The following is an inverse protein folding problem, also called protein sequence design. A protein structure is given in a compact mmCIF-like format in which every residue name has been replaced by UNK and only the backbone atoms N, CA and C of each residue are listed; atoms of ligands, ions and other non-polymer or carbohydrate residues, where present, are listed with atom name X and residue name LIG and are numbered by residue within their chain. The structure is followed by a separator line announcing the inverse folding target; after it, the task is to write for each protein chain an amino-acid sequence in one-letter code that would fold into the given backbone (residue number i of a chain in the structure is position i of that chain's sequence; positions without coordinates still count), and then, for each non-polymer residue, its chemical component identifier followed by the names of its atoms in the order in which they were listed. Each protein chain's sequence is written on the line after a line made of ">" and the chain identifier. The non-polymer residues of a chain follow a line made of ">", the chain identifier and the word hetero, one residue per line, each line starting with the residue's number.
data_IF_033608394593
#
_entry.id   IF_033608394593
#
_cell.length_a   1.000
_cell.length_b   1.000
_cell.length_c   1.000
_cell.angle_alpha   90.00
_cell.angle_beta   90.00
_cell.angle_gamma   90.00
#
_symmetry.space_group_name_H-M   'P 1'
#
loop_
_entity.id
_entity.type
_entity.pdbx_description
1 polymer ?
#
# COMPACT_ATOMS: atom_id res chain seq x y z
N UNK A 1 20.33 24.05 -32.05
CA UNK A 1 19.69 23.50 -30.89
C UNK A 1 18.59 24.32 -30.29
N UNK A 2 18.70 25.14 -30.14
CA UNK A 2 17.39 26.54 -29.88
C UNK A 2 16.06 26.30 -30.95
N UNK A 3 17.18 26.42 -32.08
CA UNK A 3 16.21 27.10 -33.61
C UNK A 3 15.82 25.72 -33.71
N UNK A 4 15.74 23.98 -34.08
CA UNK A 4 15.49 23.32 -34.22
C UNK A 4 14.36 22.73 -32.96
N UNK A 5 14.46 23.19 -31.65
CA UNK A 5 13.82 22.99 -30.97
C UNK A 5 12.66 23.62 -30.59
N UNK A 6 12.66 25.25 -31.70
CA UNK A 6 11.32 26.00 -31.54
C UNK A 6 10.70 25.33 -32.85
N UNK A 7 11.00 24.35 -33.95
CA UNK A 7 10.12 24.05 -34.69
C UNK A 7 8.51 23.49 -34.59
N UNK A 8 7.94 23.59 -35.45
CA UNK A 8 6.31 23.54 -34.36
C UNK A 8 5.98 22.12 -34.36
N UNK A 9 6.77 20.96 -34.78
CA UNK A 9 6.68 19.51 -34.84
C UNK A 9 7.29 19.40 -33.19
N UNK A 10 8.62 20.01 -32.89
CA UNK A 10 9.00 20.13 -31.89
C UNK A 10 8.01 20.44 -30.50
N UNK A 11 7.60 21.52 -31.25
CA UNK A 11 6.88 22.10 -29.79
C UNK A 11 5.44 21.69 -29.17
N UNK A 12 5.42 20.74 -30.39
CA UNK A 12 4.02 19.49 -30.21
C UNK A 12 4.31 18.57 -30.11
N UNK A 13 5.65 18.02 -30.25
CA UNK A 13 6.35 17.07 -29.14
C UNK A 13 6.67 17.36 -28.05
N UNK A 14 7.20 18.69 -27.34
CA UNK A 14 7.37 18.83 -25.85
C UNK A 14 5.90 18.98 -25.00
N UNK A 15 4.90 19.25 -25.77
CA UNK A 15 3.35 19.32 -25.90
C UNK A 15 2.63 18.05 -24.87
N UNK A 16 3.16 17.58 -25.66
CA UNK A 16 2.92 15.92 -25.79
C UNK A 16 3.32 15.51 -24.43
N UNK A 17 4.77 15.31 -24.50
CA UNK A 17 5.62 15.12 -23.91
C UNK A 17 5.09 15.80 -22.24
N UNK A 18 4.84 16.73 -21.84
CA UNK A 18 4.56 17.47 -20.82
C UNK A 18 2.71 16.97 -20.69
N UNK A 19 1.84 16.67 -21.54
CA UNK A 19 0.81 16.48 -20.98
C UNK A 19 0.96 14.95 -20.43
N UNK A 20 1.93 14.00 -21.16
CA UNK A 20 2.30 13.01 -20.73
C UNK A 20 2.89 13.06 -19.08
N UNK A 21 3.17 13.82 -18.95
CA UNK A 21 4.10 13.78 -17.69
C UNK A 21 3.19 14.29 -16.39
N UNK A 22 2.63 15.00 -16.72
CA UNK A 22 1.46 15.40 -16.60
C UNK A 22 0.50 14.49 -15.56
N UNK A 23 -0.22 13.90 -16.44
CA UNK A 23 -0.42 12.38 -16.63
C UNK A 23 -0.41 11.68 -15.40
N UNK A 24 1.19 11.00 -15.41
CA UNK A 24 1.95 10.65 -14.14
C UNK A 24 1.75 10.99 -13.32
N UNK A 25 2.44 12.34 -12.89
CA UNK A 25 1.67 13.31 -11.93
C UNK A 25 0.55 13.15 -10.97
N UNK A 26 -0.49 13.23 -11.87
CA UNK A 26 -1.91 12.94 -11.22
C UNK A 26 -2.15 11.28 -10.79
N UNK A 27 -1.84 11.13 -11.78
CA UNK A 27 -1.90 9.80 -11.31
C UNK A 27 -1.14 9.07 -10.07
N UNK A 28 0.03 9.74 -9.70
CA UNK A 28 0.63 9.39 -8.21
C UNK A 28 -0.11 10.49 -7.71
N UNK A 29 -0.42 11.51 -7.47
CA UNK A 29 -1.39 12.13 -6.39
C UNK A 29 -2.84 11.88 -5.63
N UNK A 30 -3.17 10.63 -6.95
CA UNK A 30 -4.55 9.90 -6.84
C UNK A 30 -4.28 8.62 -6.50
N UNK A 31 -3.52 8.13 -6.46
CA UNK A 31 -3.03 6.69 -5.66
C UNK A 31 -2.12 7.43 -4.31
N UNK A 32 -1.76 7.81 -4.06
CA UNK A 32 -0.92 8.96 -2.71
C UNK A 32 -2.58 9.19 -1.57
N UNK A 33 -3.43 9.54 -2.63
CA UNK A 33 -4.85 10.35 -1.92
C UNK A 33 -5.60 9.06 -1.07
N UNK A 34 -5.66 7.87 -1.97
CA UNK A 34 -6.34 6.81 -1.46
C UNK A 34 -5.72 5.88 -0.61
N UNK A 35 -4.44 5.96 -0.48
CA UNK A 35 -3.46 5.49 0.50
C UNK A 35 -3.91 6.00 1.74
N UNK A 36 -4.33 7.84 1.83
CA UNK A 36 -4.48 8.39 3.56
C UNK A 36 -5.94 7.92 3.43
N UNK A 37 -6.71 7.53 3.03
CA UNK A 37 -8.18 7.36 3.21
C UNK A 37 -8.50 6.20 3.95
N UNK A 38 -7.21 5.66 4.12
CA UNK A 38 -7.32 4.11 4.88
C UNK A 38 -6.45 4.43 6.30
N UNK A 39 -6.28 5.01 6.36
CA UNK A 39 -5.31 5.57 7.61
C UNK A 39 -6.32 6.01 8.87
N UNK A 40 -6.27 5.16 10.06
CA UNK A 40 -6.95 4.92 10.95
C UNK A 40 -7.18 6.76 11.40
N UNK A 41 -8.37 6.81 11.81
CA UNK A 41 -8.60 8.27 12.45
C UNK A 41 -7.79 8.89 13.61
N UNK A 42 -7.27 10.25 13.47
CA UNK A 42 -6.65 10.77 14.87
C UNK A 42 -7.04 10.14 16.23
N UNK A 43 -6.30 9.94 16.99
CA UNK A 43 -6.91 9.46 18.69
C UNK A 43 -7.82 11.02 19.25
N UNK A 44 -7.53 12.12 18.37
CA UNK A 44 -8.98 12.92 18.52
C UNK A 44 -9.87 12.89 18.77
N UNK A 45 -10.24 12.01 17.57
CA UNK A 45 -11.55 12.40 16.78
C UNK A 45 -11.89 10.87 17.75
N UNK A 46 -11.58 9.96 18.14
CA UNK A 46 -11.69 8.39 18.87
C UNK A 46 -12.34 8.28 20.60
N UNK A 47 -11.55 9.47 20.77
CA UNK A 47 -12.56 9.40 21.55
C UNK A 47 -13.72 9.75 22.41
N UNK A 48 -14.24 10.79 21.63
CA UNK A 48 -15.91 10.94 21.46
C UNK A 48 -16.51 10.08 21.60
N UNK A 49 -17.46 9.54 22.16
CA UNK A 49 -18.28 9.17 22.53
C UNK A 49 -19.66 9.19 21.03
N UNK A 50 -19.54 8.15 19.97
CA UNK A 50 -20.64 8.29 19.04
C UNK A 50 -21.30 6.63 19.27
N UNK A 51 -22.87 6.65 18.31
CA UNK A 51 -23.65 5.34 19.06
C UNK A 51 -22.85 4.21 17.79
N UNK A 52 -23.26 3.13 18.15
CA UNK A 52 -22.55 2.17 17.50
C UNK A 52 -23.35 1.86 16.37
N UNK A 53 -24.93 1.91 16.33
CA UNK A 53 -25.61 1.49 15.08
C UNK A 53 -25.06 2.72 14.05
N UNK A 54 -24.89 3.72 14.18
CA UNK A 54 -24.39 5.14 12.98
C UNK A 54 -22.53 4.64 12.65
N UNK A 55 -22.42 4.38 13.29
CA UNK A 55 -20.77 4.26 13.45
C UNK A 55 -20.34 2.63 12.28
N UNK A 56 -20.95 1.65 13.15
CA UNK A 56 -20.67 0.22 12.59
C UNK A 56 -21.83 -0.52 12.43
N UNK A 57 -21.94 -1.49 11.59
CA UNK A 57 -23.21 -2.40 10.94
C UNK A 57 -22.48 -3.34 11.12
N UNK A 58 -23.70 -4.45 11.91
CA UNK A 58 -23.58 -5.77 11.73
C UNK A 58 -23.40 -6.44 10.09
N UNK A 59 -22.73 -7.87 10.47
CA UNK A 59 -22.23 -8.65 9.00
C UNK A 59 -20.80 -7.65 8.33
N UNK A 60 -20.67 -6.28 8.32
CA UNK A 60 -19.63 -5.70 7.79
C UNK A 60 -18.37 -6.27 8.38
N UNK A 61 -17.57 -6.67 7.40
CA UNK A 61 -15.59 -6.59 7.49
C UNK A 61 -15.30 -5.27 8.94
N UNK A 62 -14.45 -5.39 9.83
CA UNK A 62 -14.48 -3.96 10.24
C UNK A 62 -13.05 -3.30 9.79
N UNK A 63 -13.15 -2.45 9.53
CA UNK A 63 -11.86 -1.97 8.63
C UNK A 63 -11.07 -0.89 9.91
N UNK A 64 -9.94 -0.61 9.34
CA UNK A 64 -8.91 0.21 10.54
C UNK A 64 -9.75 1.88 10.31
N UNK A 65 -10.46 2.14 9.43
CA UNK A 65 -11.22 3.36 10.25
C UNK A 65 -12.25 3.50 11.46
N UNK A 66 -12.87 2.01 11.04
CA UNK A 66 -14.08 1.77 12.11
C UNK A 66 -13.87 1.38 13.15
N UNK A 67 -12.35 0.83 13.47
CA UNK A 67 -11.89 -0.12 14.77
C UNK A 67 -11.06 1.71 15.71
N UNK A 68 -11.34 1.42 17.14
CA UNK A 68 -10.11 1.99 17.67
C UNK A 68 -11.48 3.53 18.44
N UNK A 69 -12.72 3.32 17.79
CA UNK A 69 -13.34 4.67 18.02
C UNK A 69 -14.35 4.17 19.37
N UNK A 70 -14.34 5.20 20.96
CA UNK A 70 -15.13 5.11 21.64
C UNK A 70 -16.59 5.13 21.03
N UNK A 71 -17.42 4.09 21.68
CA UNK A 71 -19.35 4.13 21.19
C UNK A 71 -19.71 3.51 22.21
N UNK A 72 -21.29 4.08 22.18
CA UNK A 72 -22.50 4.06 22.94
C UNK A 72 -23.17 3.11 22.44
N UNK A 73 -23.97 2.25 23.22
CA UNK A 73 -24.86 1.33 22.74
C UNK A 73 -25.92 1.29 23.84
N UNK A 74 -27.37 1.35 23.21
CA UNK A 74 -28.06 1.08 24.14
C UNK A 74 -28.56 -0.76 24.04
N UNK A 75 -29.44 -0.97 24.73
CA UNK A 75 -29.91 -2.83 24.92
C UNK A 75 -29.49 -3.70 26.28
N UNK A 76 -29.53 -4.84 26.11
CA UNK A 76 -29.46 -5.94 27.07
C UNK A 76 -28.84 -6.66 26.80
N UNK A 77 -28.00 -7.23 27.94
CA UNK A 77 -27.40 -8.36 27.81
C UNK A 77 -28.13 -9.71 27.96
N UNK A 78 -27.29 -10.28 26.92
CA UNK A 78 -28.47 -11.87 26.53
C UNK A 78 -27.72 -13.03 27.99
N UNK A 79 -28.98 -13.61 28.61
CA UNK A 79 -28.72 -14.41 29.49
C UNK A 79 -27.73 -15.79 28.75
N UNK A 80 -27.26 -16.20 30.02
CA UNK A 80 -26.28 -17.29 30.07
C UNK A 80 -25.35 -17.66 28.20
N UNK A 81 -24.81 -16.11 27.89
CA UNK A 81 -24.03 -15.83 26.96
C UNK A 81 -22.98 -15.45 27.41
N UNK A 82 -22.30 -15.69 28.40
CA UNK A 82 -21.22 -14.97 28.93
C UNK A 82 -20.01 -16.23 29.22
N UNK A 83 -19.07 -15.39 28.40
CA UNK A 83 -17.34 -16.74 29.08
C UNK A 83 -16.46 -15.78 28.71
N UNK A 84 -15.06 -17.00 29.68
CA UNK A 84 -14.36 -16.52 29.97
C UNK A 84 -13.42 -16.35 28.72
N UNK A 85 -12.27 -15.58 28.86
CA UNK A 85 -11.10 -15.31 28.32
C UNK A 85 -9.80 -15.25 28.00
N UNK A 86 -9.00 -16.13 28.48
CA UNK A 86 -7.71 -16.35 29.30
C UNK A 86 -6.62 -15.62 28.67
N UNK A 87 -5.41 -15.54 29.49
CA UNK A 87 -4.11 -14.90 29.36
C UNK A 87 -4.31 -13.52 29.01
N UNK A 88 -5.50 -12.96 29.55
CA UNK A 88 -5.50 -11.68 29.49
C UNK A 88 -4.49 -10.88 30.80
N UNK A 89 -3.64 -10.00 30.82
CA UNK A 89 -2.72 -9.36 31.36
C UNK A 89 -3.71 -8.00 32.09
N UNK A 90 -3.25 -7.98 33.48
CA UNK A 90 -4.16 -6.86 33.54
C UNK A 90 -3.07 -6.40 35.38
N UNK A 91 -2.73 -5.11 35.07
CA UNK A 91 -1.48 -5.00 36.01
C UNK A 91 -0.35 -5.47 36.45
N UNK A 92 -0.49 -6.31 35.40
CA UNK A 92 0.78 -7.18 35.33
C UNK A 92 0.58 -8.79 36.07
N UNK A 93 -0.76 -8.97 36.35
CA UNK A 93 -1.16 -10.36 36.64
C UNK A 93 -1.89 -10.81 35.21
N UNK A 94 -1.31 -11.99 35.02
CA UNK A 94 -2.46 -13.14 34.39
C UNK A 94 -3.92 -13.23 34.47
N UNK A 95 -4.80 -13.44 34.02
CA UNK A 95 -6.31 -13.93 34.15
C UNK A 95 -6.97 -13.56 33.23
N UNK A 96 -8.17 -13.28 33.09
CA UNK A 96 -9.43 -13.78 32.54
C UNK A 96 -9.96 -12.51 32.13
N UNK A 97 -10.41 -12.06 30.69
CA UNK A 97 -11.56 -10.89 30.24
C UNK A 97 -13.09 -11.92 30.48
N UNK A 98 -13.73 -11.34 31.11
CA UNK A 98 -15.16 -11.55 31.11
C UNK A 98 -16.20 -10.89 30.40
N UNK A 99 -16.62 -12.05 28.96
CA UNK A 99 -17.36 -11.49 28.15
C UNK A 99 -18.30 -11.96 27.76
N UNK A 100 -19.55 -10.73 27.63
CA UNK A 100 -21.19 -11.43 27.81
C UNK A 100 -21.56 -10.83 26.10
N UNK A 101 -22.27 -11.17 25.63
CA UNK A 101 -23.48 -11.00 24.32
C UNK A 101 -24.11 -9.73 24.75
N UNK A 102 -24.11 -8.97 24.13
CA UNK A 102 -25.07 -7.71 24.53
C UNK A 102 -25.75 -7.19 23.07
N UNK A 103 -27.45 -7.51 23.04
CA UNK A 103 -27.99 -7.37 22.24
C UNK A 103 -28.33 -5.56 21.54
N UNK A 104 -27.81 -5.30 21.16
CA UNK A 104 -27.94 -3.67 20.49
C UNK A 104 -29.46 -3.68 20.10
N UNK A 105 -29.96 -2.13 20.62
CA UNK A 105 -31.53 -1.70 19.84
C UNK A 105 -31.01 -0.98 18.99
N UNK A 106 -32.35 -1.44 18.06
CA UNK A 106 -31.56 -0.97 16.54
C UNK A 106 -30.93 -1.33 15.71
N UNK A 107 -30.13 -2.52 16.11
CA UNK A 107 -29.55 -3.15 14.94
C UNK A 107 -30.00 -3.98 14.37
N UNK A 108 -29.38 -4.36 13.09
CA UNK A 108 -29.93 -5.13 11.87
C UNK A 108 -30.35 -6.18 12.23
N UNK A 109 -31.10 -7.50 12.45
CA UNK A 109 -31.71 -8.60 12.95
C UNK A 109 -31.28 -8.92 14.29
N UNK A 110 -31.86 -7.56 15.18
CA UNK A 110 -31.35 -7.85 16.30
C UNK A 110 -30.09 -8.53 16.92
N UNK A 111 -28.78 -7.78 16.20
CA UNK A 111 -27.48 -8.52 16.41
C UNK A 111 -26.95 -7.79 17.89
N UNK A 112 -26.21 -8.80 18.50
CA UNK A 112 -25.38 -8.62 19.38
C UNK A 112 -24.05 -8.22 19.19
N UNK A 113 -23.49 -7.60 20.12
CA UNK A 113 -21.58 -7.29 20.47
C UNK A 113 -21.26 -7.99 21.20
N UNK A 114 -20.29 -8.21 21.26
CA UNK A 114 -19.59 -8.95 22.25
C UNK A 114 -18.68 -8.04 22.81
N UNK A 115 -19.11 -8.11 24.86
CA UNK A 115 -18.58 -7.04 25.15
C UNK A 115 -17.46 -7.32 26.67
N UNK A 116 -16.70 -7.19 26.46
CA UNK A 116 -15.75 -7.18 27.44
C UNK A 116 -16.08 -6.54 28.75
N UNK A 117 -16.94 -7.18 30.24
CA UNK A 117 -17.16 -6.50 30.64
C UNK A 117 -16.12 -5.87 32.69
N UNK A 118 -14.87 -6.93 31.80
CA UNK A 118 -13.74 -6.56 33.15
C UNK A 118 -13.15 -7.87 32.90
N UNK A 119 -12.13 -8.18 34.01
CA UNK A 119 -10.83 -8.59 34.67
C UNK A 119 -11.20 -9.42 35.69
N UNK A 120 -10.76 -10.68 35.29
CA UNK A 120 -10.86 -11.50 36.85
C UNK A 120 -9.35 -12.19 36.96
N UNK A 121 -8.37 -12.67 37.86
CA UNK A 121 -7.49 -13.29 38.43
C UNK A 121 -7.77 -14.64 37.91
N UNK A 122 -8.95 -15.57 38.08
CA UNK A 122 -9.12 -17.13 38.53
C UNK A 122 -9.81 -17.41 37.10
N UNK A 123 -10.42 -18.34 37.13
CA UNK A 123 -11.26 -19.38 36.06
C UNK A 123 -12.40 -19.35 36.99
N UNK A 124 -12.99 -19.09 38.16
CA UNK A 124 -13.82 -19.01 38.56
C UNK A 124 -15.60 -18.82 37.96
N UNK A 125 -16.19 -19.11 37.68
CA UNK A 125 -17.63 -18.32 37.50
C UNK A 125 -17.75 -16.96 37.59
N UNK A 126 -17.80 -16.42 36.39
CA UNK A 126 -18.04 -14.62 37.10
C UNK A 126 -19.59 -14.42 37.09
N UNK A 127 -19.71 -13.43 37.78
CA UNK A 127 -21.03 -13.29 38.09
C UNK A 127 -21.67 -12.67 37.29
N UNK A 128 -23.41 -13.12 37.03
CA UNK A 128 -23.70 -13.11 35.75
C UNK A 128 -24.09 -11.40 35.12
N UNK A 129 -24.25 -11.69 34.34
CA UNK A 129 -24.13 -10.08 33.55
C UNK A 129 -25.69 -9.26 34.34
N UNK A 130 -25.45 -8.12 34.52
CA UNK A 130 -26.50 -7.38 34.54
C UNK A 130 -27.58 -7.06 34.07
N UNK A 131 -28.62 -7.42 34.00
CA UNK A 131 -30.24 -7.42 33.44
C UNK A 131 -31.07 -5.77 33.21
N UNK A 132 -31.70 -5.98 32.44
CA UNK A 132 -32.65 -4.89 31.84
C UNK A 132 -31.95 -3.98 30.48
N UNK A 133 -32.29 -2.68 30.66
CA UNK A 133 -31.43 -1.86 29.66
C UNK A 133 -30.87 -1.42 30.36
N UNK A 134 -29.74 -1.22 29.29
CA UNK A 134 -28.68 -0.61 30.03
C UNK A 134 -27.71 0.00 28.15
N UNK A 135 -27.13 0.96 28.87
CA UNK A 135 -26.29 1.26 28.00
C UNK A 135 -24.73 1.18 28.44
N UNK A 136 -24.11 0.96 27.42
CA UNK A 136 -22.81 0.38 27.20
C UNK A 136 -21.84 1.53 26.86
N UNK A 137 -20.58 2.11 27.32
CA UNK A 137 -19.99 3.34 27.05
C UNK A 137 -18.55 2.31 26.66
N UNK A 138 -18.01 2.15 25.66
CA UNK A 138 -16.76 1.64 25.67
C UNK A 138 -16.02 1.63 23.87
N UNK A 139 -14.73 1.52 24.01
CA UNK A 139 -13.80 0.98 23.09
C UNK A 139 -14.00 0.12 22.04
N UNK A 140 -14.69 -0.01 20.89
CA UNK A 140 -14.65 -0.51 19.67
C UNK A 140 -13.16 -1.19 19.26
N UNK A 141 -13.35 -2.33 18.91
CA UNK A 141 -11.93 -3.09 18.47
C UNK A 141 -12.23 -4.45 17.82
N UNK A 142 -11.30 -4.77 17.25
CA UNK A 142 -11.39 -5.72 15.72
C UNK A 142 -11.44 -7.25 16.38
N UNK A 143 -12.33 -8.02 15.87
CA UNK A 143 -12.29 -9.58 16.18
C UNK A 143 -10.43 -10.06 16.24
N UNK A 144 -10.41 -10.76 17.29
CA UNK A 144 -9.00 -11.19 17.16
C UNK A 144 -9.11 -13.00 16.72
N UNK A 145 -8.13 -13.17 15.88
CA UNK A 145 -7.99 -14.71 15.11
C UNK A 145 -8.13 -15.69 15.79
N UNK A 146 -8.83 -16.43 15.43
CA UNK A 146 -9.33 -17.87 16.17
C UNK A 146 -8.22 -18.90 16.64
N UNK A 147 -8.12 -18.86 17.48
CA UNK A 147 -6.66 -19.82 18.01
C UNK A 147 -7.19 -21.55 17.94
N UNK A 148 -6.62 -21.93 16.83
CA UNK A 148 -7.16 -23.24 16.67
C UNK A 148 -5.83 -24.22 18.03
N UNK A 149 -7.45 -25.04 18.61
CA UNK A 149 -6.59 -26.26 19.54
C UNK A 149 -7.90 -26.84 21.02
N UNK A 150 -7.18 -28.18 20.88
CA UNK A 150 -8.40 -28.59 22.29
C UNK A 150 -8.64 -27.42 23.44
N UNK A 151 -8.91 -26.70 23.58
CA UNK A 151 -9.27 -26.18 25.08
C UNK A 151 -9.27 -27.22 26.36
N UNK A 152 -8.36 -27.07 26.83
CA UNK A 152 -8.65 -27.93 27.91
C UNK A 152 -10.10 -27.53 28.87
N UNK A 153 -9.95 -26.42 28.88
CA UNK A 153 -10.97 -25.45 30.17
C UNK A 153 -11.89 -24.35 29.02
N UNK A 154 -12.88 -24.53 29.92
CA UNK A 154 -14.27 -23.90 29.37
C UNK A 154 -13.38 -22.42 28.76
N UNK A 155 -12.88 -22.18 29.23
CA UNK A 155 -12.04 -20.59 28.68
C UNK A 155 -11.79 -20.35 27.53
N UNK A 156 -12.12 -19.55 26.48
CA UNK A 156 -11.47 -19.12 24.82
C UNK A 156 -10.13 -18.92 25.02
N UNK A 157 -8.95 -19.28 24.16
CA UNK A 157 -7.75 -18.48 24.07
C UNK A 157 -7.94 -17.51 23.37
N UNK A 158 -9.00 -16.95 22.62
CA UNK A 158 -8.80 -15.60 21.72
C UNK A 158 -10.25 -15.12 21.79
N UNK A 159 -10.51 -13.93 21.90
CA UNK A 159 -11.64 -12.85 21.79
C UNK A 159 -12.29 -13.61 19.69
N UNK A 160 -12.64 -14.53 19.70
CA UNK A 160 -12.76 -14.70 18.23
C UNK A 160 -14.28 -14.22 17.88
N UNK A 161 -14.54 -13.53 17.20
CA UNK A 161 -16.22 -13.30 17.45
C UNK A 161 -17.05 -14.26 16.68
N UNK A 162 -16.33 -14.71 15.50
CA UNK A 162 -16.58 -16.10 14.63
C UNK A 162 -16.95 -17.35 15.34
N UNK A 163 -15.89 -17.40 16.55
CA UNK A 163 -16.02 -17.98 17.31
C UNK A 163 -17.32 -18.25 18.12
N UNK A 164 -17.75 -17.06 18.59
CA UNK A 164 -18.84 -16.66 19.45
C UNK A 164 -20.22 -16.61 19.06
N UNK A 165 -20.24 -16.03 17.24
CA UNK A 165 -21.50 -16.75 16.79
C UNK A 165 -21.45 -17.94 16.85
N UNK A 166 -21.05 -18.83 16.41
CA UNK A 166 -21.03 -20.55 16.38
C UNK A 166 -21.63 -20.53 18.29
N UNK A 167 -20.63 -20.56 19.38
CA UNK A 167 -21.13 -20.84 20.97
C UNK A 167 -22.70 -19.99 20.71
N UNK A 168 -23.27 -19.09 20.54
CA UNK A 168 -24.08 -18.10 21.38
C UNK A 168 -24.91 -18.25 20.44
N UNK A 169 -25.20 -18.67 19.08
CA UNK A 169 -26.50 -18.38 18.51
C UNK A 169 -27.15 -17.64 17.84
N UNK A 170 -26.34 -16.35 17.48
CA UNK A 170 -26.72 -15.00 17.58
C UNK A 170 -25.48 -14.27 16.11
N UNK A 171 -26.81 -13.45 15.72
CA UNK A 171 -26.27 -12.44 14.48
C UNK A 171 -25.06 -11.48 15.67
N UNK A 172 -23.94 -11.23 15.05
CA UNK A 172 -23.39 -10.32 15.86
C UNK A 172 -22.37 -9.33 14.69
N UNK A 173 -22.03 -8.39 15.00
CA UNK A 173 -21.43 -7.29 14.67
C UNK A 173 -19.90 -8.25 14.67
N UNK A 174 -19.00 -7.71 13.57
CA UNK A 174 -17.40 -8.06 13.59
C UNK A 174 -16.25 -7.88 14.30
N UNK A 175 -16.83 -7.06 15.80
CA UNK A 175 -15.49 -6.50 16.12
C UNK A 175 -15.99 -6.92 17.86
N UNK A 176 -15.60 -6.06 18.60
CA UNK A 176 -16.31 -6.18 19.80
C UNK A 176 -16.52 -4.82 20.93
N UNK A 177 -16.44 -4.40 22.09
CA UNK A 177 -16.56 -3.50 22.91
C UNK A 177 -15.31 -3.63 24.39
N UNK A 178 -14.78 -2.67 24.68
CA UNK A 178 -14.17 -3.02 26.11
C UNK A 178 -14.86 -2.28 27.07
N UNK A 179 -15.89 -2.61 27.44
CA UNK A 179 -16.63 -1.48 28.34
C UNK A 179 -15.72 -0.50 29.04
N UNK A 180 -15.66 0.81 29.43
CA UNK A 180 -15.75 1.42 30.63
C UNK A 180 -16.89 2.12 31.47
N UNK A 181 -17.42 2.27 30.85
CA UNK A 181 -18.95 2.58 31.75
C UNK A 181 -19.93 1.77 31.03
N UNK A 182 -20.95 1.16 32.09
CA UNK A 182 -22.03 0.86 31.82
C UNK A 182 -23.03 1.64 32.95
N UNK A 183 -24.65 1.92 32.45
CA UNK A 183 -25.67 2.64 33.03
C UNK A 183 -26.49 1.89 33.04
N UNK A 184 -27.77 2.09 33.94
CA UNK A 184 -29.13 1.39 33.90
C UNK A 184 -30.03 2.64 32.99
N UNK A 185 -31.32 2.53 32.92
CA UNK A 185 -32.15 3.40 32.39
C UNK A 185 -32.43 4.76 33.42
N UNK A 186 -32.07 4.20 34.49
CA UNK A 186 -31.86 5.64 35.50
C UNK A 186 -30.74 6.06 35.85
N UNK A 187 -29.60 6.16 35.11
CA UNK A 187 -28.49 6.60 34.93
C UNK A 187 -27.45 5.76 36.52
N UNK A 188 -27.77 4.64 37.05
CA UNK A 188 -26.86 4.18 37.79
C UNK A 188 -26.10 3.28 37.65
N UNK A 189 -24.76 3.10 37.98
CA UNK A 189 -23.62 2.28 37.85
C UNK A 189 -23.85 0.69 37.63
N UNK A 190 -23.53 -0.04 36.64
CA UNK A 190 -23.84 -1.27 36.25
C UNK A 190 -22.50 -2.03 35.70
N UNK A 191 -21.40 -1.45 35.85
CA UNK A 191 -20.36 -1.78 35.33
C UNK A 191 -19.62 -2.84 35.54
N UNK A 192 -18.29 -2.55 35.57
CA UNK A 192 -17.35 -3.87 36.25
C UNK A 192 -17.39 -3.88 37.97
N UNK A 193 -17.04 -2.46 38.48
CA UNK A 193 -17.07 -2.56 40.00
C UNK A 193 -18.46 -3.16 40.71
N UNK A 194 -19.79 -3.08 40.01
CA UNK A 194 -20.70 -3.65 40.45
C UNK A 194 -20.70 -4.93 40.46
N UNK A 195 -19.79 -5.74 39.93
CA UNK A 195 -20.29 -7.07 39.14
C UNK A 195 -18.60 -7.55 39.92
N UNK A 196 -17.97 -7.06 40.57
CA UNK A 196 -16.88 -7.22 41.45
C UNK A 196 -15.98 -8.01 40.34
N UNK A 197 -15.71 -7.00 38.95
CA UNK A 197 -14.52 -7.30 38.35
C UNK A 197 -13.90 -6.10 38.33
N UNK A 198 -12.56 -6.14 38.09
CA UNK A 198 -12.04 -5.08 37.94
C UNK A 198 -11.68 -4.41 36.32
N UNK A 199 -11.80 -3.26 36.06
CA UNK A 199 -11.85 -2.58 35.04
C UNK A 199 -11.15 -2.49 34.00
N UNK A 200 -11.14 -3.25 32.83
CA UNK A 200 -10.38 -3.11 31.80
C UNK A 200 -9.94 -1.76 31.19
N UNK A 201 -8.91 -1.04 31.44
CA UNK A 201 -8.32 0.22 30.83
C UNK A 201 -7.72 -0.11 29.71
N UNK A 202 -8.19 0.47 28.43
CA UNK A 202 -7.55 0.20 26.72
C UNK A 202 -7.57 1.80 26.48
N UNK A 203 -6.45 2.27 26.24
CA UNK A 203 -6.49 3.14 25.97
C UNK A 203 -6.53 3.72 23.86
N UNK A 204 -6.21 4.45 23.59
CA UNK A 204 -6.43 4.51 22.11
C UNK A 204 -4.98 3.34 22.16
N UNK A 205 -5.09 3.04 20.45
CA UNK A 205 -4.12 2.21 19.98
C UNK A 205 -3.05 3.00 19.39
N UNK A 206 -1.82 2.51 19.89
CA UNK A 206 -0.83 3.88 19.03
C UNK A 206 -0.65 3.47 17.76
N UNK A 207 -1.02 4.62 17.03
CA UNK A 207 -1.18 4.60 15.32
C UNK A 207 -0.09 4.59 14.83
N UNK A 208 0.68 3.57 14.71
CA UNK A 208 1.92 3.06 13.75
C UNK A 208 1.47 3.70 12.35
N UNK A 209 2.13 4.62 12.29
CA UNK A 209 1.72 5.33 10.60
C UNK A 209 3.18 4.50 9.66
N UNK A 210 3.14 3.12 9.43
CA UNK A 210 3.57 2.64 8.66
C UNK A 210 4.11 3.37 7.29
N UNK A 211 5.32 3.77 7.26
CA UNK A 211 5.37 4.29 6.03
C UNK A 211 5.24 3.32 4.66
N UNK A 212 3.88 3.77 3.86
CA UNK A 212 4.21 2.55 3.30
C UNK A 212 5.18 2.80 1.99
N UNK A 213 6.20 2.07 2.06
CA UNK A 213 7.07 2.46 1.29
C UNK A 213 7.11 1.86 -0.33
N UNK A 214 5.91 1.01 -0.21
CA UNK A 214 5.49 0.88 -1.76
C UNK A 214 4.88 1.96 -2.28
N UNK A 215 3.80 2.54 -1.71
CA UNK A 215 3.54 4.01 -2.21
C UNK A 215 4.88 4.91 -2.52
N UNK A 216 5.65 4.99 -1.57
CA UNK A 216 7.06 6.19 -1.46
C UNK A 216 7.69 5.73 -3.02
N UNK A 217 7.98 4.15 -3.31
CA UNK A 217 8.51 3.93 -4.55
C UNK A 217 7.95 4.07 -5.77
N UNK A 218 6.31 3.42 -5.91
CA UNK A 218 5.66 3.74 -7.01
C UNK A 218 5.70 5.76 -7.21
N UNK A 219 5.82 6.18 -6.28
CA UNK A 219 5.69 7.93 -6.29
C UNK A 219 7.01 8.22 -7.49
N UNK A 220 8.36 7.84 -6.39
CA UNK A 220 9.56 7.86 -7.33
C UNK A 220 9.77 7.51 -8.67
N UNK A 221 8.71 6.31 -8.95
CA UNK A 221 8.77 5.68 -10.37
C UNK A 221 7.99 6.72 -11.14
N UNK A 222 7.37 7.32 -11.02
CA UNK A 222 6.34 7.89 -11.67
C UNK A 222 7.19 9.88 -12.09
N UNK A 223 7.58 9.77 -10.99
CA UNK A 223 8.74 11.13 -11.16
C UNK A 223 9.78 10.57 -12.54
N UNK A 224 10.62 9.47 -12.39
CA UNK A 224 11.34 8.81 -13.30
C UNK A 224 11.04 9.13 -14.38
N UNK A 225 9.50 8.33 -14.70
CA UNK A 225 9.15 7.70 -15.92
C UNK A 225 8.54 9.80 -16.29
N UNK A 226 8.06 10.91 -15.69
CA UNK A 226 8.13 11.70 -16.33
C UNK A 226 9.10 12.34 -16.54
N UNK A 227 10.69 12.25 -16.28
CA UNK A 227 11.60 12.49 -16.11
C UNK A 227 12.33 11.99 -17.81
N UNK A 228 11.63 11.16 -17.66
CA UNK A 228 11.90 9.97 -19.04
C UNK A 228 11.49 10.98 -20.36
N UNK A 229 10.19 10.97 -20.28
CA UNK A 229 9.33 11.88 -20.84
C UNK A 229 10.29 12.75 -21.70
N UNK A 230 10.05 14.04 -20.94
CA UNK A 230 11.35 14.98 -21.18
C UNK A 230 12.25 14.88 -21.77
N UNK A 231 12.89 13.63 -21.26
CA UNK A 231 14.61 13.23 -21.58
C UNK A 231 14.30 12.95 -23.14
N UNK A 232 13.84 11.94 -23.71
CA UNK A 232 13.23 11.22 -25.04
C UNK A 232 13.02 12.16 -25.74
N UNK A 233 12.27 13.50 -25.55
CA UNK A 233 11.83 14.73 -26.39
C UNK A 233 13.38 15.54 -26.41
N UNK A 234 13.98 15.54 -24.96
CA UNK A 234 15.57 16.75 -25.78
C UNK A 234 16.13 15.51 -26.50
N UNK A 235 16.63 14.27 -26.08
CA UNK A 235 17.27 13.31 -27.34
C UNK A 235 16.76 13.59 -28.52
N UNK A 236 15.56 13.41 -28.76
CA UNK A 236 15.18 13.44 -30.79
C UNK A 236 15.52 14.46 -30.91
N UNK A 237 15.40 15.79 -30.26
CA UNK A 237 15.86 17.42 -30.69
C UNK A 237 17.72 17.35 -30.73
N UNK A 238 17.91 16.68 -30.21
CA UNK A 238 19.02 17.02 -30.56
C UNK A 238 19.80 15.79 -31.10
N UNK A 239 18.85 14.89 -32.01
CA UNK A 239 19.46 13.73 -33.18
C UNK A 239 19.01 13.95 -33.88
N UNK A 240 18.10 15.45 -34.28
CA UNK A 240 17.42 16.33 -35.40
C UNK A 240 18.72 17.49 -35.66
N UNK A 241 18.70 17.95 -34.27
CA UNK A 241 19.72 18.84 -34.52
C UNK A 241 20.99 18.46 -35.40
N UNK A 242 21.63 17.26 -35.24
CA UNK A 242 22.50 16.38 -35.59
C UNK A 242 23.26 16.34 -36.65
N UNK A 243 21.66 15.44 -37.28
CA UNK A 243 21.03 15.52 -38.69
C UNK A 243 21.88 16.48 -39.36
N UNK A 244 20.90 17.30 -38.99
CA UNK A 244 20.69 19.24 -39.52
C UNK A 244 22.18 19.42 -40.01
N UNK A 245 23.25 19.39 -39.15
CA UNK A 245 24.67 19.33 -39.36
C UNK A 245 25.32 19.15 -40.31
N UNK A 246 24.67 17.58 -40.03
CA UNK A 246 25.44 17.02 -41.18
C UNK A 246 24.91 17.01 -42.55
N UNK A 247 23.79 17.37 -43.02
CA UNK A 247 23.51 17.36 -44.07
C UNK A 247 24.04 18.94 -44.41
N UNK A 248 23.83 19.97 -43.36
CA UNK A 248 24.94 21.13 -43.92
C UNK A 248 26.65 20.82 -44.46
N UNK A 249 27.11 20.11 -43.89
CA UNK A 249 28.27 19.62 -44.36
C UNK A 249 28.52 19.12 -45.11
N UNK A 250 27.81 18.10 -45.64
CA UNK A 250 27.58 17.13 -46.68
C UNK A 250 27.49 18.52 -48.11
N UNK A 251 26.40 19.22 -47.84
CA UNK A 251 26.13 20.46 -49.02
C UNK A 251 27.65 21.13 -49.21
N UNK A 252 28.02 21.32 -48.08
CA UNK A 252 28.80 22.75 -47.97
C UNK A 252 30.36 21.87 -49.06
N UNK A 253 30.64 20.14 -48.58
CA UNK A 253 31.49 19.53 -49.34
C UNK A 253 31.32 19.63 -50.78
N UNK A 254 29.84 19.02 -50.83
CA UNK A 254 29.34 18.68 -52.37
C UNK A 254 29.30 20.39 -53.31
N UNK A 255 29.30 20.97 -52.66
CA UNK A 255 29.44 22.73 -53.43
C UNK A 255 30.86 23.04 -54.05
N UNK A 256 31.54 22.44 -52.19
CA UNK A 256 33.42 22.73 -53.09
C UNK A 256 33.93 21.81 -53.53
N UNK A 257 33.48 20.99 -53.69
CA UNK A 257 34.17 19.83 -55.30
C UNK A 257 33.59 20.28 -56.66
N UNK A 258 31.99 21.35 -56.66
CA UNK A 258 31.77 21.65 -57.66
C UNK A 258 32.00 22.70 -58.43
N UNK A 259 33.03 23.71 -57.32
CA UNK A 259 33.66 24.78 -58.21
C UNK A 259 34.99 24.25 -59.25
N UNK A 260 34.34 24.95 -60.40
CA UNK A 260 35.58 24.83 -61.15
C UNK A 260 36.72 25.50 -61.50
N UNK A 261 36.81 26.78 -60.57
CA UNK A 261 37.74 27.48 -60.32
C UNK A 261 39.41 27.43 -60.20
N UNK A 262 39.64 26.63 -60.28
CA UNK A 262 40.84 26.45 -59.84
C UNK A 262 41.62 25.08 -60.67
N UNK A 263 41.80 25.66 -61.80
CA UNK A 263 42.99 24.57 -62.14
C UNK A 263 44.10 25.45 -62.61
N UNK A 264 45.02 25.06 -61.74
CA UNK A 264 46.22 25.90 -62.30
C UNK A 264 46.97 25.79 -63.28
N UNK A 265 47.20 26.88 -64.19
CA UNK A 265 48.12 27.24 -65.58
C UNK A 265 49.80 26.78 -64.95
N UNK A 266 50.22 25.62 -65.21
CA UNK A 266 51.41 25.80 -64.94
C UNK A 266 51.81 24.40 -64.59
N UNK A 267 51.61 22.97 -65.53
CA UNK A 267 52.83 22.30 -65.37
C UNK A 267 52.38 21.40 -66.82
N UNK A 268 53.79 21.75 -67.66
CA UNK A 268 54.24 21.51 -69.21
C UNK A 268 54.83 19.84 -68.76
N UNK A 269 54.52 19.45 -69.51
CA UNK A 269 54.51 17.75 -69.87
C UNK A 269 56.24 18.08 -70.16
N UNK A 270 56.85 17.07 -70.02
CA UNK A 270 57.80 16.67 -71.46
C UNK A 270 57.93 15.09 -72.18
N UNK A 271 57.98 14.75 -73.06
CA UNK A 271 57.46 13.36 -73.88
C UNK A 271 57.76 12.18 -73.40
N UNK A 272 57.56 11.24 -73.92
CA UNK A 272 57.72 9.86 -73.91
C UNK A 272 58.96 8.94 -74.28
N UNK A 273 59.66 8.00 -73.49
CA UNK A 273 60.41 7.35 -73.83
C UNK A 273 59.77 5.89 -73.51
N UNK A 274 59.91 5.34 -74.38
CA UNK A 274 59.31 3.06 -74.11
C UNK A 274 60.76 2.84 -74.88
N UNK A 275 60.96 1.57 -74.49
CA UNK A 275 60.44 0.20 -73.71
C UNK A 275 61.45 -0.59 -73.27
N UNK A 276 60.99 -1.40 -72.69
CA UNK A 276 61.48 -3.06 -72.51
C UNK A 276 61.89 -3.61 -71.18
N UNK A 277 60.56 -4.63 -71.43
CA UNK A 277 61.29 -6.35 -70.46
C UNK A 277 61.13 -5.97 -69.28
N UNK A 278 60.82 -7.25 -69.13
CA UNK A 278 61.13 -8.27 -68.92
C UNK A 278 60.09 -9.15 -67.34
N UNK A 279 59.45 -9.99 -67.26
CA UNK A 279 58.70 -10.84 -66.28
C UNK A 279 59.36 -11.92 -65.66
N UNK A 280 59.23 -12.69 -64.69
CA UNK A 280 58.01 -13.52 -64.79
C UNK A 280 58.34 -13.57 -63.24
N UNK A 281 56.87 -14.07 -62.73
CA UNK A 281 56.72 -15.11 -61.49
C UNK A 281 57.38 -16.39 -61.02
N UNK A 282 57.29 -17.16 -60.14
CA UNK A 282 56.01 -17.11 -59.22
C UNK A 282 56.24 -17.82 -57.60
N UNK A 283 55.30 -18.08 -57.49
CA UNK A 283 54.79 -19.25 -56.09
C UNK A 283 54.45 -18.84 -54.52
N UNK A 284 52.79 -19.23 -54.68
CA UNK A 284 52.58 -19.43 -53.78
C UNK A 284 53.21 -21.04 -53.28
N UNK A 285 53.24 -21.38 -52.13
CA UNK A 285 51.86 -22.00 -51.36
C UNK A 285 51.98 -21.98 -49.89
N UNK A 286 50.35 -22.16 -49.10
CA UNK A 286 49.82 -22.90 -48.92
C UNK A 286 50.13 -22.89 -46.95
N UNK A 287 48.99 -22.83 -46.10
CA UNK A 287 48.51 -24.07 -45.24
C UNK A 287 48.81 -24.21 -44.00
N UNK A 288 48.29 -23.54 -42.79
CA UNK A 288 47.92 -24.81 -42.02
C UNK A 288 46.59 -24.24 -41.11
N UNK A 289 45.57 -24.72 -41.10
CA UNK A 289 44.58 -24.97 -39.47
C UNK A 289 44.85 -26.09 -39.14
N UNK A 290 44.89 -26.36 -37.96
CA UNK A 290 43.38 -27.07 -37.53
C UNK A 290 43.24 -26.10 -35.66
N UNK A 291 42.13 -26.28 -35.39
CA UNK A 291 40.49 -27.14 -35.30
C UNK A 291 41.37 -28.10 -33.97
N UNK A 292 40.62 -28.31 -33.08
CA UNK A 292 40.11 -29.23 -32.18
C UNK A 292 40.35 -27.99 -30.10
N UNK A 293 39.54 -28.13 -29.20
CA UNK A 293 38.57 -29.29 -28.79
C UNK A 293 37.71 -29.26 -27.97
N UNK A 294 36.55 -28.99 -27.68
CA UNK A 294 35.74 -29.62 -26.43
C UNK A 294 36.63 -29.40 -25.06
N UNK A 295 35.48 -28.55 -24.10
CA UNK A 295 34.78 -30.06 -22.66
C UNK A 295 34.12 -28.60 -21.85
N UNK A 296 32.42 -28.68 -21.47
CA UNK A 296 32.00 -28.82 -20.86
C UNK A 296 32.50 -29.90 -19.59
N UNK A 297 32.02 -30.36 -18.48
CA UNK A 297 30.98 -30.14 -17.95
C UNK A 297 31.56 -29.75 -16.43
N UNK A 298 30.63 -28.64 -15.46
CA UNK A 298 30.01 -28.94 -14.34
C UNK A 298 28.69 -27.38 -14.05
#
# INVERSE_FOLDING_TARGET
>A
MLKTALKPQWILALLGALLVASGFVLLSQWQFDRSQDAAPPPPSTTERPVPLTEHFRPGKAMMATDADQVVSADGTFLPDRQVLVRNRVHEGQTGYWVVAAFQVDGAENDAAIPVVRGWQPDDAAPAAAPTGELTVTGRLLPTESPIDGRQPDAALASLSVAQLINLWDVDAYSGFVVAFDVQDDAGAPAGAAESGLEQVAVGPQPQERPINWLNVFYGIEWVVFAGFAVFLWWRLVSDDYRREQEDLQDEAAHAAQQDPGQQDPGQQDPAPTDPAQQDPAPSDPARHRPATDSKDPK
#
